data_IF_607206782961
#
_entry.id   IF_607206782961
#
_cell.length_a   1.000
_cell.length_b   1.000
_cell.length_c   1.000
_cell.angle_alpha   90.00
_cell.angle_beta   90.00
_cell.angle_gamma   90.00
#
_symmetry.space_group_name_H-M   'P 1'
#
loop_
_entity.id
_entity.type
_entity.pdbx_description
1 polymer ?
#
# COMPACT_ATOMS: atom_id res chain seq x y z
N UNK A 1 -8.28 -34.84 -3.47
CA UNK A 1 -9.25 -35.87 -2.83
C UNK A 1 -10.98 -35.41 -2.90
N UNK A 2 -11.24 -35.71 -3.58
CA UNK A 2 -12.92 -35.71 -4.04
C UNK A 2 -14.00 -35.88 -2.65
N UNK A 3 -14.50 -34.49 -2.72
CA UNK A 3 -15.67 -33.97 -1.54
C UNK A 3 -16.30 -35.06 -1.32
N UNK A 4 -16.89 -36.75 -0.88
CA UNK A 4 -17.81 -37.52 -0.91
C UNK A 4 -18.63 -37.54 0.33
N UNK A 5 -19.05 -35.93 0.79
CA UNK A 5 -19.99 -35.48 1.92
C UNK A 5 -21.14 -36.33 1.27
N UNK A 6 -21.44 -36.03 -0.18
CA UNK A 6 -22.76 -36.89 -0.90
C UNK A 6 -23.18 -38.37 -0.62
N UNK A 7 -21.88 -38.36 -1.06
CA UNK A 7 -22.13 -40.58 -0.71
C UNK A 7 -22.30 -40.79 0.72
N UNK A 8 -21.24 -39.97 1.56
CA UNK A 8 -21.80 -40.21 3.30
C UNK A 8 -23.28 -40.09 3.52
N UNK A 9 -23.53 -38.97 2.75
CA UNK A 9 -25.09 -38.62 3.73
C UNK A 9 -26.45 -39.59 2.83
N UNK A 10 -26.09 -40.25 1.65
CA UNK A 10 -26.57 -41.37 0.84
C UNK A 10 -26.75 -42.67 1.94
N UNK A 11 -25.15 -42.92 2.25
CA UNK A 11 -25.16 -44.20 3.28
C UNK A 11 -25.89 -43.96 4.10
N UNK A 12 -25.81 -43.16 5.16
CA UNK A 12 -26.63 -43.07 6.51
C UNK A 12 -28.25 -42.63 5.99
N UNK A 13 -28.77 -42.19 5.15
CA UNK A 13 -30.51 -42.16 4.73
C UNK A 13 -30.83 -43.74 4.90
N UNK A 14 -29.63 -44.52 3.57
CA UNK A 14 -29.84 -45.76 3.77
C UNK A 14 -30.11 -46.51 4.34
N UNK A 15 -28.86 -46.48 5.49
CA UNK A 15 -28.85 -47.38 6.69
C UNK A 15 -29.86 -47.06 7.81
N UNK A 16 -30.42 -46.02 7.64
CA UNK A 16 -31.30 -45.49 8.40
C UNK A 16 -32.96 -46.17 7.84
N UNK A 17 -32.92 -46.17 6.88
CA UNK A 17 -34.36 -46.43 6.20
C UNK A 17 -34.45 -48.26 6.09
N UNK A 18 -33.42 -48.74 6.17
CA UNK A 18 -32.93 -50.16 6.50
C UNK A 18 -33.44 -50.91 7.90
N UNK A 19 -33.10 -49.73 8.87
CA UNK A 19 -33.42 -50.04 9.97
C UNK A 19 -35.28 -50.10 10.12
N UNK A 20 -35.74 -49.16 10.27
CA UNK A 20 -36.85 -48.60 9.76
C UNK A 20 -37.90 -50.08 9.28
N UNK A 21 -37.22 -50.56 8.17
CA UNK A 21 -37.64 -51.66 7.14
C UNK A 21 -38.10 -52.85 8.08
N UNK A 22 -36.62 -52.97 8.74
CA UNK A 22 -36.58 -54.22 9.67
C UNK A 22 -37.02 -54.78 11.27
N UNK A 23 -37.05 -53.29 11.50
CA UNK A 23 -37.93 -53.24 12.70
C UNK A 23 -39.80 -53.54 12.95
N UNK A 24 -40.32 -53.40 12.15
CA UNK A 24 -41.76 -53.86 11.59
C UNK A 24 -42.92 -52.87 12.38
N UNK A 25 -42.22 -51.78 12.98
CA UNK A 25 -43.36 -50.85 14.02
C UNK A 25 -44.38 -50.74 13.59
N UNK A 26 -45.39 -51.22 14.34
CA UNK A 26 -46.81 -50.89 14.19
C UNK A 26 -46.61 -49.65 14.88
N UNK A 27 -46.63 -48.25 14.66
CA UNK A 27 -46.49 -46.79 14.77
C UNK A 27 -48.08 -46.48 15.54
N UNK A 28 -48.36 -46.80 16.75
CA UNK A 28 -48.78 -45.94 17.79
C UNK A 28 -48.31 -44.66 18.17
N UNK A 29 -48.85 -43.48 17.26
CA UNK A 29 -48.27 -42.15 17.55
C UNK A 29 -48.59 -41.69 18.80
N UNK A 30 -47.94 -41.95 20.02
CA UNK A 30 -47.75 -40.98 21.55
C UNK A 30 -47.40 -39.81 21.04
N UNK A 31 -47.91 -39.11 22.30
CA UNK A 31 -46.99 -37.43 22.48
C UNK A 31 -45.78 -37.46 22.22
N UNK A 32 -45.26 -38.05 22.91
CA UNK A 32 -43.70 -38.38 23.15
C UNK A 32 -43.00 -38.64 21.73
N UNK A 33 -43.62 -39.32 21.04
CA UNK A 33 -42.91 -39.81 19.36
C UNK A 33 -43.21 -38.55 18.49
N UNK A 34 -44.33 -37.64 18.63
CA UNK A 34 -44.37 -36.58 17.83
C UNK A 34 -43.46 -35.41 18.53
N UNK A 35 -43.10 -35.02 20.02
CA UNK A 35 -42.10 -34.22 20.35
C UNK A 35 -40.87 -34.94 19.91
N UNK A 36 -40.19 -36.06 19.70
CA UNK A 36 -39.30 -36.51 19.24
C UNK A 36 -38.92 -36.58 17.74
N UNK A 37 -39.98 -36.28 16.88
CA UNK A 37 -39.87 -35.86 15.46
C UNK A 37 -40.04 -34.55 15.40
N UNK A 38 -40.59 -33.56 16.13
CA UNK A 38 -40.34 -31.71 16.14
C UNK A 38 -39.29 -31.85 16.69
N UNK A 39 -38.66 -32.50 17.34
CA UNK A 39 -37.24 -31.34 18.07
C UNK A 39 -36.21 -32.26 17.15
N UNK A 40 -36.10 -33.42 16.64
CA UNK A 40 -35.35 -34.21 15.42
C UNK A 40 -35.44 -32.99 14.28
N UNK A 41 -36.39 -32.51 13.85
CA UNK A 41 -36.34 -31.60 12.75
C UNK A 41 -36.09 -30.03 13.09
N UNK A 42 -36.41 -29.93 14.25
CA UNK A 42 -35.35 -28.43 15.22
C UNK A 42 -33.79 -28.61 14.78
N UNK A 43 -33.40 -30.02 15.01
CA UNK A 43 -31.82 -30.37 15.30
C UNK A 43 -31.58 -29.85 14.05
N UNK A 44 -31.92 -30.86 13.38
CA UNK A 44 -31.75 -30.80 11.87
C UNK A 44 -31.72 -29.18 11.06
N UNK A 45 -32.87 -28.92 11.37
CA UNK A 45 -32.85 -27.26 10.77
C UNK A 45 -32.01 -26.39 11.34
N UNK A 46 -31.73 -26.57 12.79
CA UNK A 46 -30.69 -25.74 13.41
C UNK A 46 -29.04 -25.59 12.84
N UNK A 47 -28.71 -27.09 12.48
CA UNK A 47 -27.57 -27.40 12.06
C UNK A 47 -27.23 -26.86 10.85
N UNK A 48 -28.66 -27.04 9.51
CA UNK A 48 -28.25 -26.43 8.73
C UNK A 48 -27.88 -24.49 8.45
N UNK A 49 -29.04 -24.17 9.00
CA UNK A 49 -28.97 -22.95 9.40
C UNK A 49 -26.95 -22.35 9.81
N UNK A 50 -26.58 -22.98 11.30
CA UNK A 50 -26.09 -22.97 11.39
C UNK A 50 -24.08 -23.04 10.84
N UNK A 51 -24.42 -24.55 10.54
CA UNK A 51 -23.63 -24.83 8.68
C UNK A 51 -23.28 -23.64 8.19
N UNK A 52 -24.40 -22.88 7.30
CA UNK A 52 -24.73 -22.24 6.28
C UNK A 52 -23.82 -20.50 6.79
N UNK A 53 -24.32 -20.69 8.01
CA UNK A 53 -23.50 -18.99 8.92
C UNK A 53 -22.08 -19.62 8.75
N UNK A 54 -21.53 -20.86 9.68
CA UNK A 54 -20.15 -20.92 9.27
C UNK A 54 -19.47 -20.81 7.87
N UNK A 55 -19.78 -21.48 7.18
CA UNK A 55 -19.53 -21.65 5.40
C UNK A 55 -19.53 -20.12 5.18
N UNK A 56 -20.54 -19.06 5.08
CA UNK A 56 -20.58 -17.86 4.85
C UNK A 56 -19.36 -17.46 5.58
N UNK A 57 -19.33 -17.40 7.11
CA UNK A 57 -18.22 -16.68 7.92
C UNK A 57 -16.55 -17.08 7.36
N UNK A 58 -16.34 -18.15 6.89
CA UNK A 58 -15.19 -18.32 6.56
C UNK A 58 -14.78 -17.93 4.96
N UNK A 59 -15.88 -18.16 4.51
CA UNK A 59 -15.59 -17.30 3.10
C UNK A 59 -15.18 -15.68 3.11
N UNK A 60 -16.24 -15.54 3.21
CA UNK A 60 -15.92 -13.63 4.20
C UNK A 60 -14.72 -13.52 4.72
N UNK A 61 -14.09 -14.71 5.70
CA UNK A 61 -12.84 -14.22 6.05
C UNK A 61 -12.03 -14.36 5.17
N UNK A 62 -11.79 -15.25 4.37
CA UNK A 62 -10.93 -15.33 3.40
C UNK A 62 -11.05 -14.50 2.33
N UNK A 63 -11.79 -13.99 1.97
CA UNK A 63 -12.51 -13.02 0.85
C UNK A 63 -11.44 -11.83 1.60
N UNK A 64 -11.66 -11.67 3.05
CA UNK A 64 -10.91 -10.10 3.74
C UNK A 64 -9.62 -10.46 3.94
N UNK A 65 -9.41 -11.36 3.82
CA UNK A 65 -7.28 -12.09 3.41
C UNK A 65 -7.12 -11.38 2.11
N UNK A 66 -7.71 -12.23 1.53
CA UNK A 66 -7.44 -11.77 0.06
C UNK A 66 -7.07 -10.38 -0.36
N UNK A 67 -8.19 -9.53 0.15
CA UNK A 67 -8.77 -8.25 -0.31
C UNK A 67 -7.09 -7.38 0.67
N UNK A 68 -6.78 -7.86 1.81
CA UNK A 68 -5.96 -6.86 2.83
C UNK A 68 -4.46 -7.32 2.17
N UNK A 69 -4.57 -8.70 1.60
CA UNK A 69 -3.13 -8.78 0.60
C UNK A 69 -2.78 -8.29 -0.85
N UNK A 70 -4.02 -8.00 -1.24
CA UNK A 70 -4.16 -7.66 -2.66
C UNK A 70 -3.70 -5.60 -2.32
N UNK A 71 -4.65 -5.12 -1.13
CA UNK A 71 -4.18 -3.58 -0.80
C UNK A 71 -2.63 -3.39 -0.44
N UNK A 72 -1.81 -4.49 0.26
CA UNK A 72 -0.48 -4.20 0.77
C UNK A 72 0.14 -4.44 -0.22
N UNK A 73 -0.26 -5.29 -1.30
CA UNK A 73 0.45 -5.68 -2.37
C UNK A 73 0.51 -4.32 -3.19
N UNK A 74 -0.84 -3.78 -3.61
CA UNK A 74 -0.70 -2.61 -4.28
C UNK A 74 -0.49 -1.27 -3.86
N UNK A 75 -0.19 -1.25 -2.37
CA UNK A 75 0.28 -0.43 -1.79
C UNK A 75 1.66 -0.21 -1.96
N UNK A 76 2.66 -1.39 -1.82
CA UNK A 76 4.00 -1.21 -2.26
C UNK A 76 3.82 -0.96 -3.23
N UNK A 77 3.74 -1.86 -4.52
CA UNK A 77 3.82 -1.23 -6.18
C UNK A 77 3.86 0.12 -6.27
N UNK A 78 2.34 1.03 -5.81
CA UNK A 78 2.09 2.91 -5.65
C UNK A 78 4.09 3.44 -5.47
N UNK A 79 4.32 2.81 -4.03
CA UNK A 79 5.22 3.91 -3.51
C UNK A 79 6.26 3.07 -4.43
N UNK A 80 7.10 2.19 -5.29
CA UNK A 80 7.54 2.15 -6.34
C UNK A 80 7.55 3.22 -7.44
N UNK A 81 5.65 3.40 -8.43
CA UNK A 81 5.42 3.83 -9.19
C UNK A 81 6.01 5.59 -8.78
N UNK A 82 5.53 5.95 -7.44
CA UNK A 82 5.53 7.01 -7.15
C UNK A 82 7.26 7.14 -6.95
N UNK A 83 8.23 6.56 -6.84
CA UNK A 83 9.48 6.81 -6.93
C UNK A 83 9.84 7.23 -8.72
N UNK A 84 8.99 5.97 -9.19
CA UNK A 84 9.93 6.14 -10.61
C UNK A 84 8.79 7.37 -11.27
N UNK A 85 8.44 7.96 -11.04
CA UNK A 85 7.64 8.94 -11.63
C UNK A 85 7.71 10.40 -11.14
N UNK A 86 8.35 10.52 -9.61
CA UNK A 86 9.00 11.61 -9.33
C UNK A 86 10.52 11.43 -10.03
N UNK A 87 11.32 10.61 -9.83
CA UNK A 87 12.65 10.37 -10.79
C UNK A 87 12.52 10.53 -12.20
N UNK A 88 11.67 10.30 -12.88
CA UNK A 88 11.71 10.58 -14.35
C UNK A 88 11.16 12.04 -14.27
N UNK A 89 10.57 12.56 -13.60
CA UNK A 89 9.98 14.13 -13.87
C UNK A 89 11.27 15.14 -13.43
N UNK A 90 12.01 14.45 -12.08
CA UNK A 90 13.67 15.20 -12.44
C UNK A 90 14.37 15.15 -12.96
N UNK A 91 14.38 14.10 -13.77
CA UNK A 91 14.94 13.65 -15.37
C UNK A 91 14.47 15.02 -16.20
N UNK A 92 13.48 14.98 -16.30
CA UNK A 92 12.93 15.87 -17.67
C UNK A 92 13.12 17.24 -17.38
N UNK A 93 13.45 17.75 -16.06
CA UNK A 93 13.43 19.15 -15.66
C UNK A 93 14.65 19.65 -15.64
N UNK A 94 15.95 18.56 -15.46
CA UNK A 94 17.01 18.87 -15.06
C UNK A 94 17.61 20.22 -16.17
N UNK A 95 17.18 20.35 -17.33
CA UNK A 95 17.85 21.31 -18.31
C UNK A 95 17.20 22.62 -17.99
N UNK A 96 15.99 22.74 -17.92
CA UNK A 96 14.76 23.80 -18.20
C UNK A 96 14.45 24.42 -16.47
N UNK A 97 14.08 23.63 -15.62
CA UNK A 97 13.89 23.57 -14.42
C UNK A 97 14.52 22.99 -13.53
N UNK A 98 16.14 23.41 -13.03
CA UNK A 98 16.56 22.67 -11.91
C UNK A 98 16.11 22.78 -10.83
N UNK A 99 15.53 23.51 -10.11
CA UNK A 99 14.99 23.84 -8.80
C UNK A 99 13.65 22.66 -8.78
N UNK A 100 12.68 22.76 -9.80
CA UNK A 100 11.92 21.46 -9.33
C UNK A 100 12.74 20.26 -9.53
N UNK A 101 13.75 19.79 -10.48
CA UNK A 101 13.98 18.97 -10.58
C UNK A 101 14.97 18.49 -8.96
N UNK A 102 15.31 19.49 -8.72
CA UNK A 102 16.26 19.22 -7.35
C UNK A 102 14.94 18.65 -6.26
N UNK A 103 13.81 19.42 -6.73
CA UNK A 103 12.52 18.69 -5.34
C UNK A 103 12.19 17.83 -5.84
N UNK A 104 11.96 17.09 -7.21
CA UNK A 104 11.74 15.62 -7.57
C UNK A 104 12.58 14.75 -7.49
N UNK A 105 13.65 15.17 -7.38
CA UNK A 105 14.62 13.79 -6.81
C UNK A 105 14.90 13.45 -5.11
N UNK A 106 14.21 14.79 -4.37
CA UNK A 106 14.11 14.59 -3.19
C UNK A 106 12.80 14.31 -2.97
N UNK A 107 11.49 14.18 -3.67
CA UNK A 107 10.61 13.52 -3.25
C UNK A 107 11.03 11.93 -4.34
N UNK A 108 11.49 11.56 -4.68
CA UNK A 108 12.37 10.60 -5.32
C UNK A 108 12.71 9.69 -3.89
N UNK A 109 13.80 10.23 -3.65
CA UNK A 109 14.56 9.72 -2.53
C UNK A 109 13.42 9.04 -1.36
N UNK A 110 12.68 9.75 -0.93
CA UNK A 110 11.75 9.45 0.15
C UNK A 110 10.97 8.35 0.01
N UNK A 111 10.40 8.08 -1.53
CA UNK A 111 9.89 7.06 -1.96
C UNK A 111 10.84 5.63 -1.95
N UNK A 112 11.86 5.74 -2.32
CA UNK A 112 12.99 5.02 -2.49
C UNK A 112 13.54 4.55 -0.86
N UNK A 113 13.61 5.30 -0.25
CA UNK A 113 13.55 4.77 1.12
C UNK A 113 12.63 4.17 2.06
N UNK A 114 11.14 4.65 1.20
CA UNK A 114 10.24 3.76 1.78
C UNK A 114 9.98 1.97 0.84
N UNK A 115 10.66 2.00 -0.26
CA UNK A 115 10.66 0.79 -0.63
C UNK A 115 12.13 0.33 -0.68
N UNK A 116 12.62 0.54 0.38
CA UNK A 116 14.35 -0.36 0.68
C UNK A 116 15.50 -0.32 -0.98
N UNK A 117 15.27 0.77 -1.61
CA UNK A 117 15.42 -0.03 -3.07
C UNK A 117 16.54 1.15 -3.03
N UNK A 118 18.31 0.85 -2.94
CA UNK A 118 19.29 0.76 -2.58
C UNK A 118 19.90 1.88 -3.96
N UNK A 119 19.19 1.07 -5.25
CA UNK A 119 19.88 1.69 -6.40
C UNK A 119 19.08 2.69 -6.83
N UNK A 120 17.60 2.87 -6.60
CA UNK A 120 16.99 4.28 -6.99
C UNK A 120 17.60 5.43 -5.35
N UNK A 121 17.71 5.21 -4.60
CA UNK A 121 18.33 5.65 -3.19
C UNK A 121 19.50 6.35 -4.00
N UNK A 122 20.40 5.53 -4.84
CA UNK A 122 21.94 6.45 -4.84
C UNK A 122 21.57 6.74 -6.08
N UNK A 123 20.63 6.60 -7.18
CA UNK A 123 20.62 7.49 -8.83
C UNK A 123 20.03 8.64 -7.91
N UNK A 124 19.38 8.99 -6.95
CA UNK A 124 18.70 10.25 -6.62
C UNK A 124 19.99 11.09 -6.12
N UNK A 125 20.74 10.28 -5.38
CA UNK A 125 21.86 10.98 -4.96
C UNK A 125 23.17 11.61 -5.69
N UNK A 126 23.01 10.53 -6.65
CA UNK A 126 23.68 10.81 -7.96
C UNK A 126 23.46 12.32 -8.59
N UNK A 127 21.84 12.26 -9.14
CA UNK A 127 21.26 13.50 -9.61
C UNK A 127 20.97 14.79 -8.70
N UNK A 128 20.92 14.78 -7.22
CA UNK A 128 21.10 15.91 -6.49
C UNK A 128 22.70 16.24 -6.54
N UNK A 129 23.46 15.58 -6.29
CA UNK A 129 25.25 15.92 -6.81
C UNK A 129 25.47 16.91 -7.98
N UNK A 130 24.33 16.43 -9.43
CA UNK A 130 25.09 16.82 -9.85
C UNK A 130 24.05 18.28 -10.56
N UNK A 131 22.68 18.15 -9.88
CA UNK A 131 21.85 19.06 -10.33
C UNK A 131 21.91 20.54 -9.02
N UNK A 132 22.54 20.39 -7.89
CA UNK A 132 23.43 21.20 -7.23
C UNK A 132 24.07 21.88 -8.02
N UNK A 133 25.29 21.59 -8.30
CA UNK A 133 26.44 21.80 -9.22
C UNK A 133 26.07 22.61 -10.50
N UNK A 134 24.91 22.30 -10.90
CA UNK A 134 24.28 22.96 -12.13
C UNK A 134 23.76 24.39 -11.88
N UNK A 135 23.15 24.22 -11.32
CA UNK A 135 21.73 25.21 -10.14
C UNK A 135 22.88 26.39 -9.69
N UNK A 136 24.27 26.04 -8.94
CA UNK A 136 25.74 26.84 -8.78
C UNK A 136 26.17 27.53 -10.03
N UNK A 137 26.12 27.15 -11.29
CA UNK A 137 26.16 27.34 -12.56
C UNK A 137 25.45 28.57 -12.76
N UNK A 138 24.42 28.70 -12.10
CA UNK A 138 23.94 30.15 -12.31
C UNK A 138 22.43 29.73 -14.63
N UNK A 139 23.03 28.40 -14.62
CA UNK A 139 22.34 28.28 -15.78
C UNK A 139 20.89 27.61 -15.94
N UNK A 140 20.34 28.46 -16.54
CA UNK A 140 18.86 27.38 -17.41
C UNK A 140 17.66 27.92 -15.46
N UNK A 141 17.94 28.93 -14.88
CA UNK A 141 17.21 29.27 -13.67
C UNK A 141 15.35 29.86 -14.60
N UNK A 142 14.83 29.15 -15.39
CA UNK A 142 13.59 29.93 -15.56
C UNK A 142 12.39 29.56 -14.82
N UNK A 143 12.47 29.51 -13.56
CA UNK A 143 11.69 29.26 -12.09
C UNK A 143 11.58 30.41 -11.54
N UNK A 144 10.36 30.64 -10.89
CA UNK A 144 10.09 31.21 -9.45
C UNK A 144 10.51 31.10 -8.73
N UNK A 145 11.60 31.36 -8.19
CA UNK A 145 12.90 30.73 -7.20
C UNK A 145 12.37 30.83 -5.98
N UNK A 146 11.57 31.37 -5.25
CA UNK A 146 11.28 31.65 -4.15
C UNK A 146 9.81 30.66 -3.89
N UNK A 147 8.71 30.71 -4.56
CA UNK A 147 8.10 29.81 -4.65
C UNK A 147 8.72 28.31 -4.44
N UNK A 148 9.73 27.79 -5.43
CA UNK A 148 10.18 26.66 -5.68
C UNK A 148 11.07 26.70 -4.58
N UNK A 149 12.00 27.23 -3.85
CA UNK A 149 12.02 27.02 -2.65
C UNK A 149 11.10 26.66 -1.22
N UNK A 150 10.30 27.26 -1.22
CA UNK A 150 9.15 26.50 -0.33
C UNK A 150 8.44 25.27 -0.65
N UNK A 151 8.28 24.99 -2.14
CA UNK A 151 8.00 23.34 -2.34
C UNK A 151 9.24 22.14 -2.09
N UNK A 152 10.46 22.99 -1.94
CA UNK A 152 11.86 22.31 -1.72
C UNK A 152 12.00 22.01 -0.21
N UNK A 153 11.38 22.59 0.42
CA UNK A 153 11.67 23.09 2.24
C UNK A 153 10.59 21.80 2.11
N UNK A 154 9.10 22.44 2.34
CA UNK A 154 8.29 20.72 2.44
C UNK A 154 9.25 19.51 1.90
N UNK A 155 9.13 19.44 0.86
CA UNK A 155 10.06 18.04 0.41
C UNK A 155 10.86 17.47 1.78
N UNK A 156 11.86 18.10 1.39
CA UNK A 156 12.82 18.67 3.02
C UNK A 156 12.24 17.66 3.80
N UNK A 157 11.36 18.18 4.59
CA UNK A 157 10.37 18.32 5.87
C UNK A 157 9.44 17.07 5.64
N UNK A 158 9.26 16.27 4.87
CA UNK A 158 8.68 15.12 4.80
C UNK A 158 9.52 13.74 4.57
N UNK A 159 10.66 14.22 3.44
CA UNK A 159 11.75 13.37 3.87
C UNK A 159 12.23 13.33 5.07
N UNK A 160 12.72 14.11 6.13
CA UNK A 160 12.90 13.95 7.24
C UNK A 160 12.07 12.80 8.14
N UNK A 161 10.70 12.68 8.00
CA UNK A 161 10.09 12.13 8.95
C UNK A 161 10.25 10.61 8.68
N UNK A 162 11.02 10.07 7.63
CA UNK A 162 10.89 8.97 6.83
C UNK A 162 12.08 8.36 7.99
N UNK A 163 11.83 7.31 8.83
CA UNK A 163 13.22 6.65 9.69
C UNK A 163 14.16 6.54 8.85
N UNK A 164 14.40 5.71 7.61
CA UNK A 164 15.67 5.54 7.34
C UNK A 164 16.34 6.80 6.89
N UNK A 165 15.85 8.30 7.21
CA UNK A 165 16.56 9.27 6.62
C UNK A 165 18.06 10.19 7.26
N UNK A 166 17.21 9.48 9.03
CA UNK A 166 18.67 9.29 10.02
C UNK A 166 20.09 8.70 9.51
N UNK A 167 19.66 7.74 9.04
CA UNK A 167 20.86 6.05 8.61
C UNK A 167 21.23 7.05 7.74
N UNK A 168 20.86 8.04 6.46
CA UNK A 168 21.78 8.67 5.58
C UNK A 168 21.58 10.10 5.59
N UNK A 169 21.29 10.76 6.97
CA UNK A 169 21.49 12.44 6.84
C UNK A 169 22.68 12.84 6.27
N UNK A 170 24.41 11.96 6.89
CA UNK A 170 25.50 12.59 6.43
C UNK A 170 25.43 12.59 4.98
N UNK A 171 25.00 12.11 4.21
CA UNK A 171 24.53 12.24 2.25
C UNK A 171 24.04 13.70 2.44
N UNK A 172 22.81 13.72 2.57
CA UNK A 172 21.80 15.04 2.48
C UNK A 172 22.30 15.87 3.04
N UNK A 173 22.48 16.04 3.91
CA UNK A 173 23.10 17.48 5.22
C UNK A 173 24.00 18.21 3.90
N UNK A 174 25.16 17.58 3.89
CA UNK A 174 25.63 18.52 2.75
C UNK A 174 25.01 19.54 1.53
N UNK A 175 24.73 18.48 1.48
CA UNK A 175 23.92 19.11 -0.41
C UNK A 175 22.92 19.95 0.29
N UNK A 176 22.07 20.05 1.07
CA UNK A 176 21.07 20.50 1.48
C UNK A 176 21.73 21.66 1.76
N UNK A 177 22.64 21.71 2.91
CA UNK A 177 23.07 23.22 3.05
C UNK A 177 23.73 23.98 1.46
N UNK A 178 24.52 23.36 1.19
CA UNK A 178 24.87 24.05 -0.23
C UNK A 178 24.05 24.77 -0.98
N UNK A 179 22.08 24.05 -1.17
CA UNK A 179 21.11 24.26 -1.73
C UNK A 179 20.91 25.87 -0.87
N UNK A 180 20.86 25.58 0.65
CA UNK A 180 20.65 26.98 0.89
C UNK A 180 21.65 27.93 0.95
N UNK A 181 22.53 27.87 0.70
CA UNK A 181 23.38 29.01 0.47
C UNK A 181 23.56 29.65 -0.98
N UNK A 182 23.40 28.94 -1.91
CA UNK A 182 22.61 28.98 -3.15
C UNK A 182 21.78 29.91 -2.97
N UNK A 183 20.41 29.45 -2.79
CA UNK A 183 19.56 30.33 -2.66
C UNK A 183 19.63 31.70 -1.94
N UNK A 184 20.18 31.53 -0.91
CA UNK A 184 20.14 33.24 -0.58
C UNK A 184 21.17 34.04 -1.20
N UNK A 185 22.48 33.43 -2.20
CA UNK A 185 23.12 33.86 -3.28
C UNK A 185 22.01 34.72 -4.35
N UNK A 186 21.32 33.79 -4.99
CA UNK A 186 19.98 34.15 -5.65
C UNK A 186 19.05 34.76 -5.47
N UNK A 187 18.93 34.89 -4.20
CA UNK A 187 17.70 36.53 -3.76
C UNK A 187 18.69 37.53 -3.31
N UNK A 188 19.92 37.42 -3.02
CA UNK A 188 20.46 38.95 -3.41
C UNK A 188 20.84 39.65 -4.53
N UNK A 189 20.99 38.56 -5.78
CA UNK A 189 21.11 38.75 -6.83
C UNK A 189 19.67 39.44 -7.62
N UNK A 190 18.76 38.97 -7.53
CA UNK A 190 17.36 39.05 -7.84
C UNK A 190 16.87 40.59 -6.91
N UNK A 191 16.95 40.88 -6.01
CA UNK A 191 16.82 42.34 -5.60
C UNK A 191 17.91 43.25 -5.67
N UNK A 192 18.92 43.57 -5.80
CA UNK A 192 19.91 44.08 -6.60
C UNK A 192 19.47 44.32 -7.99
N UNK A 193 18.70 43.54 -8.94
CA UNK A 193 18.46 43.79 -10.23
C UNK A 193 17.42 44.74 -10.22
N UNK A 194 15.98 44.64 -9.15
CA UNK A 194 15.25 45.53 -9.19
C UNK A 194 15.37 46.56 -8.43
N UNK A 195 15.97 46.91 -7.83
CA UNK A 195 16.98 48.53 -7.61
C UNK A 195 17.64 49.35 -8.60
N UNK A 196 17.58 48.66 -9.80
CA UNK A 196 18.58 49.30 -11.13
C UNK A 196 17.34 49.75 -12.03
N UNK A 197 16.44 49.94 -11.97
CA UNK A 197 15.55 50.04 -13.09
C UNK A 197 14.66 51.51 -12.73
#
# INVERSE_FOLDING_TARGET
MKNNWVSLLALLISVIALIITFLRIDVTISNDTFIGIIASFIGASTTLVVGAQIYNSIETRKMKDDMQNVEENMHRKMIVIDCAINYIQGLANVTERPLSAYRDFISALDSAYDSNNHNAIEDCYNNLNAIIQKIQAGKGLNENVEQKNTQIENAIDELKKNPLYKDFEYRISPIEKQRIELFEKLKKNNDNSSNKG
#
